data_IF_700157853353
#
_entry.id   IF_700157853353
#
_cell.length_a   1.000
_cell.length_b   1.000
_cell.length_c   1.000
_cell.angle_alpha   90.00
_cell.angle_beta   90.00
_cell.angle_gamma   90.00
#
_symmetry.space_group_name_H-M   'P 1'
#
loop_
_entity.id
_entity.type
_entity.pdbx_description
1 polymer ?
#
# COMPACT_ATOMS: atom_id res chain seq x y z
N UNK A 1 -20.67 26.31 62.78
CA UNK A 1 -21.39 24.37 63.65
C UNK A 1 -20.36 23.68 63.67
N UNK A 2 -19.58 23.26 64.83
CA UNK A 2 -18.89 22.53 64.81
C UNK A 2 -19.33 20.46 64.35
N UNK A 3 -18.56 20.39 63.58
CA UNK A 3 -18.79 18.58 63.62
C UNK A 3 -18.06 17.72 64.17
N UNK A 4 -17.86 16.88 65.15
CA UNK A 4 -17.08 16.41 65.82
C UNK A 4 -17.07 14.96 65.60
N UNK A 5 -14.80 14.65 65.44
CA UNK A 5 -15.01 12.81 64.82
C UNK A 5 -15.60 11.80 65.90
N UNK A 6 -15.91 11.11 65.44
CA UNK A 6 -16.37 9.44 66.65
C UNK A 6 -15.22 8.86 65.77
N UNK A 7 -14.70 8.08 66.97
CA UNK A 7 -13.72 7.01 67.11
C UNK A 7 -14.60 5.67 67.39
N UNK A 8 -14.29 4.53 66.91
CA UNK A 8 -15.06 4.07 66.61
C UNK A 8 -14.07 2.25 66.81
N UNK A 9 -13.86 1.75 68.01
CA UNK A 9 -12.72 1.04 68.30
C UNK A 9 -13.52 -0.74 67.23
N UNK A 10 -12.52 -0.81 66.62
CA UNK A 10 -12.47 -2.74 66.33
C UNK A 10 -12.03 -3.75 66.76
N UNK A 11 -12.45 -4.71 67.32
CA UNK A 11 -12.75 -5.52 67.91
C UNK A 11 -11.86 -6.68 66.68
N UNK A 12 -10.50 -7.61 66.99
CA UNK A 12 -10.09 -8.42 65.69
C UNK A 12 -10.58 -9.90 66.11
N UNK A 13 -11.54 -10.19 64.84
CA UNK A 13 -11.86 -11.05 64.21
C UNK A 13 -10.82 -11.82 64.00
N UNK A 14 -11.23 -13.65 64.24
CA UNK A 14 -9.95 -14.48 63.91
C UNK A 14 -9.83 -14.84 62.86
N UNK A 15 -8.88 -15.18 62.78
CA UNK A 15 -7.53 -15.61 61.24
C UNK A 15 -7.93 -16.60 60.49
N UNK A 16 -9.24 -17.56 61.27
CA UNK A 16 -10.17 -18.89 60.48
C UNK A 16 -10.89 -19.07 59.69
N UNK A 17 -11.79 -17.64 59.74
CA UNK A 17 -12.74 -17.49 59.28
C UNK A 17 -12.50 -16.62 57.75
N UNK A 18 -11.72 -16.04 57.80
CA UNK A 18 -11.17 -14.84 56.74
C UNK A 18 -10.89 -15.78 55.11
N UNK A 19 -10.17 -16.88 55.60
CA UNK A 19 -9.66 -17.63 54.32
C UNK A 19 -10.61 -18.73 53.51
N UNK A 20 -11.91 -19.35 54.22
CA UNK A 20 -12.69 -19.85 53.63
C UNK A 20 -13.40 -19.07 52.62
N UNK A 21 -13.59 -17.91 52.57
CA UNK A 21 -14.60 -16.52 52.09
C UNK A 21 -13.64 -16.27 51.43
N UNK A 22 -12.03 -16.20 51.09
CA UNK A 22 -11.43 -15.34 50.43
C UNK A 22 -11.36 -16.65 48.90
N UNK A 23 -10.99 -17.66 49.02
CA UNK A 23 -10.62 -18.83 48.10
C UNK A 23 -12.29 -19.33 47.43
N UNK A 24 -13.03 -19.07 48.38
CA UNK A 24 -14.16 -19.41 47.43
C UNK A 24 -14.73 -18.24 46.03
N UNK A 25 -14.80 -17.17 46.53
CA UNK A 25 -14.68 -15.94 45.91
C UNK A 25 -14.01 -15.91 44.38
N UNK A 26 -12.30 -16.28 44.59
CA UNK A 26 -11.80 -15.95 43.78
C UNK A 26 -11.47 -17.64 42.61
N UNK A 27 -12.10 -18.57 43.49
CA UNK A 27 -12.77 -19.88 42.30
C UNK A 27 -13.59 -19.57 41.30
N UNK A 28 -14.61 -18.82 41.76
CA UNK A 28 -16.17 -18.71 41.46
C UNK A 28 -15.65 -17.31 40.14
N UNK A 29 -14.88 -16.84 40.68
CA UNK A 29 -14.54 -15.48 39.41
C UNK A 29 -13.43 -16.02 38.58
N UNK A 30 -12.71 -16.93 38.78
CA UNK A 30 -11.77 -17.44 37.82
C UNK A 30 -12.54 -18.56 37.02
N UNK A 31 -13.41 -19.11 37.57
CA UNK A 31 -14.63 -20.08 36.74
C UNK A 31 -15.23 -19.05 35.65
N UNK A 32 -15.68 -18.37 36.50
CA UNK A 32 -17.05 -17.05 35.47
C UNK A 32 -15.96 -16.76 34.44
N UNK A 33 -14.61 -16.37 34.73
CA UNK A 33 -13.63 -15.66 33.43
C UNK A 33 -13.52 -16.61 32.55
N UNK A 34 -13.23 -18.07 33.14
CA UNK A 34 -12.79 -19.28 32.28
C UNK A 34 -13.94 -19.82 31.14
N UNK A 35 -15.38 -19.74 31.82
CA UNK A 35 -16.89 -20.04 30.97
C UNK A 35 -16.82 -18.47 29.76
N UNK A 36 -16.43 -17.56 30.32
CA UNK A 36 -16.73 -16.56 29.38
C UNK A 36 -15.39 -16.37 28.50
N UNK A 37 -14.45 -16.55 28.64
CA UNK A 37 -13.14 -17.10 27.71
C UNK A 37 -13.46 -18.50 26.91
N UNK A 38 -14.39 -19.11 27.26
CA UNK A 38 -13.98 -20.40 26.43
C UNK A 38 -15.61 -20.50 25.74
N UNK A 39 -16.27 -19.53 26.22
CA UNK A 39 -17.87 -19.55 25.23
C UNK A 39 -16.88 -18.15 24.37
N UNK A 40 -16.56 -17.24 24.21
CA UNK A 40 -16.11 -16.33 23.12
C UNK A 40 -14.76 -17.27 22.00
N UNK A 41 -14.18 -18.55 22.65
CA UNK A 41 -13.71 -19.00 21.70
C UNK A 41 -14.57 -20.29 20.76
N UNK A 42 -15.82 -20.61 21.63
CA UNK A 42 -16.38 -21.82 21.14
C UNK A 42 -17.24 -20.55 20.09
N UNK A 43 -17.78 -19.80 20.24
CA UNK A 43 -18.52 -18.75 19.21
C UNK A 43 -17.91 -18.21 18.07
N UNK A 44 -16.71 -18.44 18.56
CA UNK A 44 -15.60 -17.14 17.30
C UNK A 44 -15.03 -18.99 15.78
N UNK A 45 -14.67 -20.49 16.27
CA UNK A 45 -14.56 -21.47 15.85
C UNK A 45 -16.08 -22.09 15.23
N UNK A 46 -17.18 -21.77 15.75
CA UNK A 46 -18.17 -21.98 14.89
C UNK A 46 -18.71 -21.42 14.27
N UNK A 47 -18.20 -19.95 13.59
CA UNK A 47 -18.59 -19.06 12.38
C UNK A 47 -17.58 -18.92 11.71
N UNK A 48 -16.31 -19.38 12.07
CA UNK A 48 -15.34 -19.26 10.86
C UNK A 48 -15.54 -20.64 10.16
N UNK A 49 -15.84 -22.19 10.85
CA UNK A 49 -16.37 -23.08 10.00
C UNK A 49 -17.23 -22.82 9.10
N UNK A 50 -18.34 -21.90 9.15
CA UNK A 50 -19.13 -21.75 8.16
C UNK A 50 -19.24 -20.56 7.39
N UNK A 51 -18.17 -20.12 6.87
CA UNK A 51 -17.62 -19.07 6.22
C UNK A 51 -17.66 -18.88 4.60
N UNK A 52 -18.50 -19.24 4.19
CA UNK A 52 -18.54 -18.87 2.69
C UNK A 52 -18.46 -17.84 1.75
N UNK A 53 -17.33 -17.95 1.40
CA UNK A 53 -16.23 -16.63 0.04
C UNK A 53 -17.54 -16.31 -1.10
N UNK A 54 -18.33 -15.12 -1.29
CA UNK A 54 -18.59 -14.36 -2.49
C UNK A 54 -17.75 -14.71 -3.49
N UNK A 55 -18.59 -15.28 -4.47
CA UNK A 55 -17.89 -15.65 -6.26
C UNK A 55 -18.40 -14.40 -7.35
N UNK A 56 -18.21 -13.34 -7.48
CA UNK A 56 -18.43 -12.12 -8.17
C UNK A 56 -17.75 -11.89 -9.40
N UNK A 57 -16.49 -12.76 -9.29
CA UNK A 57 -15.53 -11.84 -10.35
C UNK A 57 -16.51 -11.66 -12.09
N UNK A 58 -17.51 -12.63 -12.28
CA UNK A 58 -18.16 -12.47 -13.46
C UNK A 58 -19.62 -11.30 -13.44
N UNK A 59 -19.30 -10.72 -12.56
CA UNK A 59 -20.51 -9.99 -12.32
C UNK A 59 -20.17 -8.40 -11.98
N UNK A 60 -20.18 -7.58 -12.94
CA UNK A 60 -19.99 -6.06 -12.79
C UNK A 60 -20.04 -5.08 -11.36
N UNK A 61 -20.88 -6.12 -10.41
CA UNK A 61 -20.97 -5.41 -9.57
C UNK A 61 -20.01 -5.98 -8.32
N UNK A 62 -18.94 -6.72 -8.68
CA UNK A 62 -17.92 -7.27 -8.18
C UNK A 62 -16.58 -6.33 -8.18
N UNK A 63 -16.72 -5.37 -9.67
CA UNK A 63 -15.35 -4.57 -9.84
C UNK A 63 -16.74 -2.97 -9.20
N UNK A 64 -15.32 -1.90 -8.75
CA UNK A 64 -15.78 -0.19 -8.83
C UNK A 64 -15.79 0.23 -10.18
N UNK A 65 -16.42 1.42 -10.49
CA UNK A 65 -16.28 1.49 -11.83
C UNK A 65 -15.27 2.26 -12.72
N UNK A 66 -14.25 2.24 -12.37
CA UNK A 66 -13.19 2.22 -13.13
C UNK A 66 -12.57 0.73 -14.12
N UNK A 67 -13.38 -0.05 -13.64
CA UNK A 67 -13.34 -0.86 -14.26
C UNK A 67 -13.92 -1.40 -15.35
N UNK A 68 -13.93 -1.18 -16.87
CA UNK A 68 -14.22 -1.31 -17.96
C UNK A 68 -14.53 -2.59 -18.48
N UNK A 69 -15.35 -2.49 -19.87
CA UNK A 69 -15.71 -3.90 -20.98
C UNK A 69 -15.00 -5.28 -20.14
N UNK A 70 -16.05 -5.48 -19.29
CA UNK A 70 -15.78 -6.87 -18.59
C UNK A 70 -16.67 -7.77 -19.27
N UNK A 71 -15.43 -9.13 -19.75
CA UNK A 71 -15.97 -10.16 -20.20
C UNK A 71 -15.98 -11.40 -19.78
N UNK A 72 -16.97 -12.54 -19.43
CA UNK A 72 -16.39 -13.71 -19.15
C UNK A 72 -16.88 -14.11 -20.03
N UNK A 73 -15.70 -15.70 -20.05
CA UNK A 73 -16.18 -17.13 -20.53
C UNK A 73 -16.12 -17.89 -19.63
N UNK A 74 -16.37 -19.68 -19.47
CA UNK A 74 -16.60 -20.18 -18.73
C UNK A 74 -15.03 -20.59 -18.38
N UNK A 75 -14.09 -19.68 -18.59
CA UNK A 75 -12.61 -20.41 -18.13
C UNK A 75 -12.16 -19.50 -18.02
N UNK A 76 -12.40 -18.21 -17.82
CA UNK A 76 -12.36 -16.68 -17.47
C UNK A 76 -13.11 -15.52 -17.45
N UNK A 77 -12.30 -14.55 -17.15
CA UNK A 77 -12.73 -13.22 -17.03
C UNK A 77 -12.13 -12.52 -17.49
N UNK A 78 -11.88 -11.34 -18.15
CA UNK A 78 -11.25 -9.98 -18.66
C UNK A 78 -11.76 -8.77 -18.84
N UNK A 79 -11.39 -7.87 -18.62
CA UNK A 79 -11.89 -6.35 -18.70
C UNK A 79 -10.52 -5.47 -18.77
N UNK A 80 -11.01 -3.91 -18.67
CA UNK A 80 -9.76 -2.65 -18.71
C UNK A 80 -9.72 -2.51 -17.81
N UNK A 81 -8.84 -1.45 -17.45
CA UNK A 81 -8.38 -0.46 -16.44
C UNK A 81 -7.23 0.32 -16.81
N UNK A 82 -7.94 1.93 -16.15
CA UNK A 82 -6.49 2.81 -16.47
C UNK A 82 -5.76 2.46 -15.51
N UNK A 83 -5.54 1.60 -14.70
CA UNK A 83 -4.55 1.43 -13.65
C UNK A 83 -4.88 2.61 -12.64
N UNK A 84 -5.49 3.36 -12.32
CA UNK A 84 -6.17 4.36 -11.47
C UNK A 84 -7.25 4.56 -11.05
N UNK A 85 -7.08 4.83 -9.16
CA UNK A 85 -8.15 4.27 -8.50
C UNK A 85 -9.17 5.74 -8.62
N UNK A 86 -10.07 5.39 -7.88
CA UNK A 86 -11.22 6.69 -7.90
C UNK A 86 -10.83 7.97 -7.57
N UNK A 87 -11.05 9.21 -8.46
CA UNK A 87 -10.49 10.37 -7.91
C UNK A 87 -10.56 11.05 -6.39
N UNK A 88 -11.34 10.45 -5.52
CA UNK A 88 -10.96 10.69 -3.90
C UNK A 88 -10.31 9.78 -3.45
N UNK A 89 -9.76 8.89 -3.96
CA UNK A 89 -8.42 8.12 -3.29
C UNK A 89 -7.39 9.26 -3.23
N UNK A 90 -6.61 9.22 -2.00
CA UNK A 90 -5.59 10.10 -1.64
C UNK A 90 -4.18 9.25 -2.21
N UNK A 91 -4.00 9.97 -3.36
CA UNK A 91 -2.62 9.49 -3.77
C UNK A 91 -1.01 9.73 -3.86
N UNK A 92 -0.05 9.17 -3.59
CA UNK A 92 1.22 9.98 -3.13
C UNK A 92 1.43 10.59 -1.69
N UNK A 93 0.44 11.23 -0.97
CA UNK A 93 0.78 12.15 -0.05
C UNK A 93 0.86 10.91 1.05
N UNK A 94 1.61 11.20 2.05
CA UNK A 94 2.10 10.60 3.43
C UNK A 94 3.73 9.73 3.19
N UNK A 95 4.16 9.37 1.58
CA UNK A 95 5.57 8.83 0.71
C UNK A 95 6.55 10.03 1.54
N UNK A 96 7.54 9.17 2.28
CA UNK A 96 8.87 10.05 3.12
C UNK A 96 10.00 9.59 2.23
N UNK A 97 10.21 8.79 0.83
CA UNK A 97 11.19 8.09 0.53
C UNK A 97 10.78 8.35 -1.13
N UNK A 98 10.48 9.30 -1.94
CA UNK A 98 9.64 9.39 -2.96
C UNK A 98 10.61 8.81 -4.20
N UNK A 99 10.76 7.94 -5.30
CA UNK A 99 10.79 7.43 -6.15
C UNK A 99 10.66 8.63 -7.82
N UNK A 100 10.01 10.04 -7.19
CA UNK A 100 9.59 11.25 -7.95
C UNK A 100 9.26 10.39 -9.30
N UNK A 101 8.20 9.33 -9.48
CA UNK A 101 7.13 8.89 -10.27
C UNK A 101 5.94 9.55 -10.05
N UNK A 102 4.98 9.61 -10.41
CA UNK A 102 3.60 10.03 -10.72
C UNK A 102 2.88 9.43 -11.16
N UNK A 103 1.42 9.02 -10.55
CA UNK A 103 0.11 8.71 -10.79
C UNK A 103 -0.01 8.64 -12.33
N UNK A 104 0.21 7.83 -13.33
CA UNK A 104 -0.01 8.09 -14.78
C UNK A 104 -1.37 7.29 -15.93
N UNK A 105 -2.21 7.32 -16.11
CA UNK A 105 -3.06 6.21 -17.02
C UNK A 105 -2.21 5.84 -18.27
N UNK A 106 -3.05 4.21 -17.75
CA UNK A 106 -2.56 3.10 -18.32
C UNK A 106 -3.47 2.27 -18.83
N UNK A 107 -3.27 1.34 -20.35
CA UNK A 107 -3.96 0.60 -20.62
C UNK A 107 -3.73 -0.48 -19.99
N UNK A 108 -4.04 -1.15 -19.01
CA UNK A 108 -4.30 -2.57 -18.53
C UNK A 108 -5.07 -3.09 -19.06
N UNK A 109 -4.90 -4.42 -19.80
CA UNK A 109 -6.06 -5.88 -20.26
C UNK A 109 -6.05 -6.79 -19.55
N UNK A 110 -6.78 -6.62 -18.64
CA UNK A 110 -6.34 -7.87 -17.30
C UNK A 110 -7.45 -9.09 -17.74
N UNK A 111 -6.92 -10.15 -17.72
CA UNK A 111 -7.30 -12.05 -17.95
C UNK A 111 -7.10 -12.87 -16.15
N UNK A 112 -8.11 -13.04 -15.87
CA UNK A 112 -8.01 -13.88 -14.59
C UNK A 112 -8.46 -15.10 -14.80
N UNK A 113 -8.12 -16.00 -14.64
CA UNK A 113 -8.87 -17.66 -14.71
C UNK A 113 -9.73 -18.01 -13.52
N UNK A 114 -10.72 -18.46 -13.96
CA UNK A 114 -11.67 -18.86 -13.19
C UNK A 114 -11.61 -20.67 -12.60
N UNK A 115 -10.57 -21.28 -13.47
CA UNK A 115 -10.41 -22.43 -12.83
C UNK A 115 -8.95 -22.28 -12.48
N UNK A 116 -8.62 -22.49 -10.81
CA UNK A 116 -8.14 -22.00 -9.89
C UNK A 116 -7.67 -23.69 -10.11
N UNK A 117 -6.10 -23.67 -10.23
CA UNK A 117 -5.36 -25.16 -9.95
C UNK A 117 -4.43 -24.80 -8.90
N UNK A 118 -4.52 -25.79 -7.28
CA UNK A 118 -3.78 -25.56 -6.69
C UNK A 118 -2.38 -26.31 -7.16
N UNK A 119 -1.54 -25.63 -6.68
CA UNK A 119 0.04 -25.63 -7.08
C UNK A 119 0.63 -26.90 -6.29
N UNK A 120 1.56 -28.34 -6.21
CA UNK A 120 1.84 -29.14 -5.71
C UNK A 120 2.76 -28.43 -4.17
N UNK A 121 3.32 -27.32 -4.80
CA UNK A 121 3.79 -26.87 -3.33
C UNK A 121 3.50 -25.11 -3.69
N UNK A 122 3.22 -24.57 -2.85
CA UNK A 122 3.38 -22.81 -2.92
C UNK A 122 5.00 -22.10 -3.36
N UNK A 123 4.52 -21.59 -4.38
CA UNK A 123 5.60 -20.24 -4.45
C UNK A 123 5.60 -19.31 -4.23
N UNK A 124 6.64 -18.49 -3.71
CA UNK A 124 7.14 -17.31 -2.89
C UNK A 124 6.72 -16.21 -4.04
N UNK A 125 6.07 -15.40 -3.51
CA UNK A 125 6.31 -14.19 -4.44
C UNK A 125 7.14 -13.16 -4.93
N UNK A 126 7.75 -12.73 -5.46
CA UNK A 126 9.00 -11.73 -6.13
C UNK A 126 8.37 -10.32 -6.47
N UNK A 127 9.02 -9.16 -5.82
CA UNK A 127 8.95 -7.76 -6.11
C UNK A 127 8.49 -8.11 -7.78
N UNK A 128 7.48 -7.31 -7.78
CA UNK A 128 6.43 -7.09 -9.00
C UNK A 128 5.11 -7.42 -8.67
N UNK A 129 3.89 -7.19 -9.95
CA UNK A 129 2.72 -7.68 -9.74
C UNK A 129 2.28 -9.06 -9.22
N UNK A 130 1.55 -9.27 -8.04
CA UNK A 130 0.82 -10.35 -7.68
C UNK A 130 -0.42 -10.37 -7.77
N UNK A 131 -1.17 -9.47 -8.38
CA UNK A 131 -2.51 -9.74 -8.63
C UNK A 131 -3.18 -8.14 -8.46
N UNK A 132 -4.30 -8.14 -9.15
CA UNK A 132 -5.03 -6.63 -9.63
C UNK A 132 -6.60 -6.29 -8.39
N UNK A 133 -6.61 -5.53 -8.29
CA UNK A 133 -7.50 -4.73 -6.64
C UNK A 133 -8.67 -5.41 -8.36
N UNK A 134 -9.97 -5.01 -6.68
CA UNK A 134 -11.34 -5.00 -8.27
C UNK A 134 -11.85 -3.67 -8.63
N UNK A 135 -10.65 -2.04 -7.94
CA UNK A 135 -10.70 -1.02 -8.77
C UNK A 135 -9.48 -0.91 -10.05
N UNK A 136 -9.10 -2.19 -10.37
CA UNK A 136 -8.21 -2.10 -11.27
C UNK A 136 -6.78 -2.10 -11.40
N UNK A 137 -6.70 -1.23 -10.13
CA UNK A 137 -5.07 -1.20 -9.92
C UNK A 137 -4.66 -2.19 -9.81
N UNK A 138 -3.01 -2.40 -9.84
CA UNK A 138 -2.31 -3.43 -9.60
C UNK A 138 -2.31 -3.95 -8.43
N UNK A 139 -1.78 -5.31 -7.77
CA UNK A 139 -1.57 -5.71 -6.71
C UNK A 139 -0.07 -5.86 -6.81
N UNK A 140 1.37 -5.54 -5.79
CA UNK A 140 2.38 -5.82 -5.66
C UNK A 140 2.83 -7.00 -4.35
N UNK A 141 4.12 -7.34 -4.79
CA UNK A 141 4.62 -7.91 -3.96
C UNK A 141 5.23 -6.56 -2.89
N UNK A 142 4.97 -6.66 -1.23
CA UNK A 142 5.25 -5.76 -0.42
C UNK A 142 6.71 -5.63 -0.28
N UNK A 143 8.01 -6.31 -0.83
CA UNK A 143 9.34 -6.05 -0.87
C UNK A 143 9.50 -5.20 -2.02
N UNK A 144 10.49 -4.45 -1.43
CA UNK A 144 11.15 -3.06 -2.37
C UNK A 144 11.98 -3.77 -4.00
N UNK A 145 11.93 -3.04 -5.45
CA UNK A 145 13.08 -3.98 -5.96
C UNK A 145 14.36 -3.34 -5.85
N UNK A 146 14.70 -3.42 -4.55
CA UNK A 146 15.92 -2.72 -3.61
C UNK A 146 17.16 -4.12 -3.65
N UNK A 147 17.81 -4.20 -3.25
CA UNK A 147 18.98 -5.29 -2.58
C UNK A 147 18.22 -6.57 -1.66
N UNK A 148 18.23 -7.61 -2.04
CA UNK A 148 17.81 -8.32 -1.21
C UNK A 148 18.51 -8.12 0.80
N UNK A 149 18.12 -8.13 1.61
CA UNK A 149 18.62 -8.39 3.15
C UNK A 149 19.47 -9.70 2.91
N UNK A 150 20.91 -10.02 3.47
CA UNK A 150 21.42 -10.67 3.30
C UNK A 150 21.18 -11.65 4.81
N UNK A 151 20.63 -10.96 5.69
CA UNK A 151 20.05 -10.98 6.94
C UNK A 151 18.84 -11.77 7.15
N UNK A 152 17.68 -11.49 6.69
CA UNK A 152 16.25 -11.94 6.43
C UNK A 152 16.27 -12.73 4.48
N UNK A 153 17.02 -12.54 3.78
CA UNK A 153 16.64 -13.21 2.16
C UNK A 153 15.69 -12.52 1.52
N UNK A 154 15.52 -11.57 1.96
CA UNK A 154 14.35 -10.73 1.57
C UNK A 154 14.44 -9.38 1.20
N UNK A 155 13.72 -8.68 -0.24
CA UNK A 155 14.15 -7.28 -0.12
C UNK A 155 13.27 -6.58 1.62
N UNK A 156 13.65 -5.56 1.43
CA UNK A 156 12.83 -4.50 2.72
C UNK A 156 11.31 -4.53 2.23
N UNK A 157 10.51 -4.07 2.83
CA UNK A 157 9.46 -3.81 3.02
C UNK A 157 9.51 -2.29 2.86
N UNK A 158 8.36 -2.20 1.38
CA UNK A 158 8.13 -0.95 0.88
C UNK A 158 7.20 0.27 2.15
N UNK A 159 6.30 -0.52 2.77
CA UNK A 159 5.81 0.15 3.70
C UNK A 159 6.99 1.05 4.96
N UNK A 160 8.09 -0.19 5.44
CA UNK A 160 9.23 0.40 6.29
C UNK A 160 10.27 1.45 5.64
N UNK A 161 10.68 1.39 4.40
CA UNK A 161 11.18 2.25 3.83
C UNK A 161 10.61 3.56 3.08
N UNK A 162 9.49 3.37 3.60
CA UNK A 162 8.04 5.07 3.17
C UNK A 162 8.45 5.26 1.93
N UNK A 163 8.29 4.26 1.25
CA UNK A 163 7.76 4.83 -0.47
C UNK A 163 6.28 4.10 -0.65
N UNK A 164 5.57 4.24 0.07
CA UNK A 164 3.78 4.27 0.10
C UNK A 164 2.79 5.48 0.51
N UNK A 165 2.18 5.89 -0.03
CA UNK A 165 1.07 6.77 0.62
C UNK A 165 0.01 6.31 1.49
N UNK A 166 -1.08 7.04 1.88
CA UNK A 166 -1.90 6.88 2.89
C UNK A 166 -2.85 5.67 2.20
N UNK A 167 -2.80 5.41 1.21
CA UNK A 167 -3.70 4.03 0.03
C UNK A 167 -3.35 3.33 0.40
N UNK A 168 -1.84 3.06 0.62
CA UNK A 168 -1.17 1.73 0.57
C UNK A 168 -0.47 1.44 -0.94
N UNK A 169 -0.29 2.71 -1.71
CA UNK A 169 0.25 2.30 -2.76
C UNK A 169 1.22 3.01 -3.04
N UNK A 170 1.92 3.36 -4.42
CA UNK A 170 2.56 4.47 -5.12
C UNK A 170 2.70 4.37 -6.87
N UNK A 171 3.66 5.20 -7.28
CA UNK A 171 3.62 5.39 -9.01
C UNK A 171 4.53 4.57 -8.76
N UNK A 172 5.12 3.76 -9.70
CA UNK A 172 6.37 2.67 -9.48
C UNK A 172 6.99 3.38 -11.42
N UNK A 173 7.91 2.61 -11.53
CA UNK A 173 9.05 2.93 -12.74
C UNK A 173 7.62 2.61 -14.25
N UNK A 174 7.78 3.84 -14.78
CA UNK A 174 6.90 3.61 -15.62
C UNK A 174 5.64 4.46 -15.42
N UNK A 175 5.64 5.33 -14.05
CA UNK A 175 4.24 5.95 -13.85
C UNK A 175 3.06 5.53 -13.42
N UNK A 176 3.24 4.45 -13.23
CA UNK A 176 2.22 2.70 -12.78
C UNK A 176 1.98 3.17 -11.37
N UNK A 177 0.55 3.49 -11.32
CA UNK A 177 0.40 3.27 -9.70
C UNK A 177 -0.54 2.18 -9.52
N UNK A 178 -0.01 1.42 -8.33
CA UNK A 178 0.01 0.11 -7.40
C UNK A 178 0.36 0.35 -6.06
N UNK A 179 -0.80 -0.80 -5.29
CA UNK A 179 -0.60 -1.03 -3.98
C UNK A 179 0.35 -2.35 -3.78
N UNK A 180 0.90 -2.27 -2.49
CA UNK A 180 1.85 -3.12 -2.39
C UNK A 180 1.60 -3.38 -1.01
N UNK A 181 0.48 -3.17 -0.16
CA UNK A 181 0.15 -3.24 1.08
C UNK A 181 -1.93 -3.28 0.43
N UNK A 182 -2.55 -3.98 1.67
CA UNK A 182 -3.85 -3.84 1.93
C UNK A 182 -3.99 -2.23 1.44
N UNK A 183 -5.00 -2.49 0.00
CA UNK A 183 -5.36 -1.32 -0.86
C UNK A 183 -6.31 -0.60 0.44
N UNK A 184 -5.95 0.37 1.47
CA UNK A 184 -6.91 0.95 2.54
C UNK A 184 -8.30 1.78 1.92
N UNK A 185 -7.63 2.83 0.92
CA UNK A 185 -8.80 3.80 0.50
C UNK A 185 -9.74 2.87 -0.21
N UNK A 186 -9.32 1.50 -0.92
CA UNK A 186 -10.12 1.05 -1.69
C UNK A 186 -11.35 -0.14 -0.48
N UNK A 187 -10.65 -0.82 0.36
CA UNK A 187 -11.49 -1.17 1.69
C UNK A 187 -12.15 -0.93 2.06
N UNK A 188 -12.40 0.71 2.35
CA UNK A 188 -13.00 1.96 2.76
C UNK A 188 -14.60 2.78 2.36
N UNK A 189 -13.62 2.23 1.16
CA UNK A 189 -14.70 2.65 -0.41
C UNK A 189 -15.59 1.41 -0.32
N UNK A 190 -15.41 0.14 -0.70
CA UNK A 190 -16.28 -0.93 -0.59
C UNK A 190 -16.90 -1.10 0.63
N UNK A 191 -16.91 -0.86 1.74
CA UNK A 191 -17.42 -0.57 3.15
C UNK A 191 -17.55 -1.67 3.42
N UNK A 192 -17.97 -1.98 4.78
CA UNK A 192 -18.39 -3.16 5.79
C UNK A 192 -19.44 -4.57 5.02
N UNK A 193 -20.10 -3.77 4.41
CA UNK A 193 -21.29 -4.60 3.99
C UNK A 193 -20.74 -5.84 2.62
N UNK A 194 -19.73 -5.19 1.75
CA UNK A 194 -19.02 -5.91 0.49
C UNK A 194 -18.28 -7.02 1.89
N UNK A 195 -17.45 -6.59 2.49
CA UNK A 195 -16.08 -7.11 3.29
C UNK A 195 -16.87 -7.93 4.41
N UNK A 196 -17.07 -7.92 4.69
CA UNK A 196 -17.74 -8.74 6.08
C UNK A 196 -19.02 -9.39 6.30
N UNK A 197 -20.22 -8.83 5.37
CA UNK A 197 -21.43 -9.60 5.03
C UNK A 197 -21.37 -10.49 3.95
N UNK A 198 -20.76 -9.62 2.82
CA UNK A 198 -20.83 -10.43 1.49
C UNK A 198 -19.61 -11.29 1.49
N UNK A 199 -18.55 -11.14 2.08
CA UNK A 199 -17.43 -12.25 2.64
C UNK A 199 -16.80 -11.69 0.47
N UNK A 200 -16.98 -10.56 -0.45
CA UNK A 200 -17.13 -10.20 -1.72
C UNK A 200 -15.04 -10.11 -1.62
N UNK A 201 -14.16 -9.91 -2.70
CA UNK A 201 -12.93 -9.46 -2.97
C UNK A 201 -12.97 -8.66 -2.98
N UNK A 202 -11.60 -8.50 -2.89
CA UNK A 202 -11.33 -6.84 -2.48
C UNK A 202 -10.10 -6.95 -3.56
N UNK A 203 -9.76 -8.22 -4.48
CA UNK A 203 -9.09 -8.12 -5.93
C UNK A 203 -8.73 -9.59 -6.15
N UNK A 204 -7.87 -9.82 -7.01
CA UNK A 204 -7.90 -11.76 -7.79
C UNK A 204 -6.12 -11.42 -7.74
N UNK A 205 -5.53 -12.79 -7.21
CA UNK A 205 -4.02 -12.73 -7.19
C UNK A 205 -3.45 -13.58 -8.65
N UNK A 206 -2.37 -13.32 -8.55
CA UNK A 206 -2.16 -13.69 -10.23
C UNK A 206 -2.11 -15.61 -10.47
N UNK A 207 -2.63 -16.23 -9.40
CA UNK A 207 -3.22 -17.67 -9.84
C UNK A 207 -4.71 -17.72 -9.59
N UNK A 208 -5.73 -16.70 -9.56
CA UNK A 208 -6.89 -16.78 -9.57
C UNK A 208 -7.65 -16.15 -8.22
N UNK A 209 -6.90 -16.75 -7.36
CA UNK A 209 -7.55 -17.27 -6.02
C UNK A 209 -7.78 -15.41 -5.79
N UNK A 210 -9.30 -15.40 -4.97
CA UNK A 210 -9.67 -14.20 -4.51
C UNK A 210 -9.11 -13.72 -2.99
N UNK A 211 -8.69 -12.30 -3.40
CA UNK A 211 -7.96 -11.39 -1.89
C UNK A 211 -9.05 -10.92 -1.36
N UNK A 212 -9.64 -11.35 -0.16
CA UNK A 212 -10.31 -10.83 0.92
C UNK A 212 -9.89 -9.82 2.13
N UNK A 213 -10.86 -9.36 2.62
CA UNK A 213 -10.40 -8.28 4.20
C UNK A 213 -11.10 -8.50 4.88
N UNK A 214 -11.66 -9.87 5.33
CA UNK A 214 -12.40 -10.28 6.44
C UNK A 214 -11.82 -9.54 8.09
N UNK A 215 -12.47 -9.36 8.35
CA UNK A 215 -12.08 -8.95 9.82
C UNK A 215 -11.35 -7.42 9.72
N UNK A 216 -11.29 -6.93 8.95
CA UNK A 216 -11.07 -5.61 8.35
C UNK A 216 -11.58 -4.27 9.82
N UNK A 217 -13.17 -4.60 9.16
CA UNK A 217 -13.49 -3.62 10.00
C UNK A 217 -14.77 -4.36 11.39
N UNK A 218 -14.28 -5.12 11.32
CA UNK A 218 -14.85 -6.27 12.63
C UNK A 218 -13.77 -7.27 13.08
N UNK A 219 -13.20 -6.67 14.28
CA UNK A 219 -12.31 -7.75 14.69
C UNK A 219 -12.52 -8.76 14.74
N UNK A 220 -13.56 -9.01 15.57
CA UNK A 220 -14.60 -10.53 16.15
C UNK A 220 -14.09 -11.54 14.70
N UNK A 221 -14.26 -11.18 13.38
CA UNK A 221 -13.84 -12.00 12.46
C UNK A 221 -12.52 -11.73 12.13
N UNK A 222 -11.68 -11.38 12.55
CA UNK A 222 -10.16 -11.54 12.22
C UNK A 222 -10.10 -13.39 11.83
N UNK A 223 -9.11 -13.65 10.80
CA UNK A 223 -9.15 -14.57 10.46
C UNK A 223 -7.29 -14.85 10.71
N UNK A 224 -6.44 -14.15 11.40
CA UNK A 224 -5.13 -14.54 11.54
C UNK A 224 -4.24 -16.02 12.17
N UNK A 225 -5.49 -16.23 12.77
CA UNK A 225 -5.02 -17.08 13.23
C UNK A 225 -4.98 -18.89 12.42
N UNK A 226 -6.21 -18.42 11.15
CA UNK A 226 -5.98 -19.60 11.01
C UNK A 226 -6.02 -19.48 9.09
N UNK A 227 -4.78 -18.88 8.59
CA UNK A 227 -4.27 -18.38 7.25
C UNK A 227 -2.89 -19.15 7.72
N UNK A 228 -3.05 -19.96 6.20
CA UNK A 228 -1.78 -20.90 5.88
C UNK A 228 -0.31 -19.78 5.67
N UNK A 229 0.83 -20.12 5.61
CA UNK A 229 1.56 -20.03 5.28
C UNK A 229 1.51 -18.48 4.63
N UNK A 230 0.74 -18.75 3.61
CA UNK A 230 0.88 -17.87 2.18
C UNK A 230 -0.19 -16.79 2.51
N UNK A 231 -0.75 -16.55 3.63
CA UNK A 231 -2.27 -15.71 4.04
C UNK A 231 -3.42 -15.88 3.31
N UNK A 232 -3.43 -17.28 3.10
CA UNK A 232 -4.73 -17.65 2.36
C UNK A 232 -5.56 -18.88 3.37
N UNK A 233 -6.48 -19.61 3.36
CA UNK A 233 -7.54 -20.48 4.21
C UNK A 233 -8.63 -20.65 2.89
N UNK A 234 -9.12 -22.54 3.03
CA UNK A 234 -10.23 -22.79 2.46
C UNK A 234 -11.52 -22.38 3.13
N UNK A 235 -12.51 -21.61 2.21
CA UNK A 235 -13.67 -22.00 3.54
C UNK A 235 -14.85 -22.71 3.10
N UNK A 236 -15.93 -22.69 3.83
CA UNK A 236 -16.66 -24.45 4.21
C UNK A 236 -17.05 -25.44 2.86
N UNK A 237 -17.09 -24.82 1.39
CA UNK A 237 -16.82 -25.42 0.61
C UNK A 237 -15.84 -25.71 -0.27
N UNK A 238 -14.53 -25.42 0.44
CA UNK A 238 -13.37 -25.50 0.15
C UNK A 238 -12.69 -24.85 -0.89
N UNK A 239 -13.51 -23.84 -1.08
CA UNK A 239 -12.53 -22.42 -1.74
C UNK A 239 -11.64 -21.83 -1.21
N UNK A 240 -10.54 -21.79 -1.72
CA UNK A 240 -9.32 -21.34 -0.93
C UNK A 240 -9.52 -19.61 -1.79
N UNK A 241 -8.99 -18.84 -0.63
CA UNK A 241 -8.91 -17.46 -1.07
C UNK A 241 -7.89 -16.44 0.10
N UNK A 242 -6.95 -15.59 -0.29
CA UNK A 242 -6.39 -14.82 0.39
C UNK A 242 -7.00 -14.14 1.24
N UNK A 243 -6.26 -13.77 2.30
CA UNK A 243 -6.68 -12.08 3.41
C UNK A 243 -5.70 -11.59 3.31
N UNK A 244 -6.23 -10.48 2.90
CA UNK A 244 -5.01 -9.23 3.39
C UNK A 244 -5.02 -9.32 5.55
N UNK A 245 -3.81 -8.68 6.01
CA UNK A 245 -3.54 -8.23 6.98
C UNK A 245 -4.01 -7.07 7.53
N UNK A 246 -4.83 -7.00 8.53
CA UNK A 246 -5.31 -5.63 9.42
C UNK A 246 -4.86 -4.90 10.09
N UNK A 247 -3.51 -5.22 10.06
CA UNK A 247 -2.54 -4.61 11.58
C UNK A 247 -0.97 -5.18 10.76
N UNK A 248 -0.46 -4.71 11.56
CA UNK A 248 1.19 -4.46 11.62
C UNK A 248 1.98 -4.12 10.20
N UNK A 249 1.72 -4.96 9.23
CA UNK A 249 2.30 -4.60 7.74
C UNK A 249 1.02 -4.91 6.65
N UNK A 250 -0.19 -4.76 6.90
CA UNK A 250 -0.83 -5.17 6.02
C UNK A 250 -0.58 -5.91 4.72
N UNK A 251 -0.25 -6.83 5.30
CA UNK A 251 0.66 -7.53 3.69
C UNK A 251 -0.95 -8.32 2.95
N UNK A 252 -0.34 -8.43 1.82
CA UNK A 252 -1.29 -8.89 1.05
C UNK A 252 -1.70 -10.25 0.56
N UNK A 253 -0.57 -11.08 0.16
CA UNK A 253 -0.43 -12.19 0.65
C UNK A 253 1.40 -12.80 0.10
N UNK A 254 1.75 -13.64 0.69
CA UNK A 254 3.27 -14.15 0.68
C UNK A 254 3.84 -14.85 0.01
N UNK A 255 2.70 -15.93 -0.59
CA UNK A 255 3.13 -16.72 -1.88
C UNK A 255 2.25 -17.30 -2.41
N UNK A 256 2.23 -17.65 -3.78
CA UNK A 256 0.91 -18.06 -4.79
C UNK A 256 0.69 -19.69 -4.10
N UNK A 257 -0.39 -20.55 -3.55
CA UNK A 257 -1.27 -21.42 -3.29
C UNK A 257 -1.46 -22.03 -4.73
N UNK A 258 -1.91 -21.57 -5.47
CA UNK A 258 -2.16 -21.93 -6.93
C UNK A 258 -1.29 -21.68 -7.76
N UNK A 259 -1.33 -22.24 -9.70
CA UNK A 259 -0.59 -21.90 -10.02
C UNK A 259 -0.28 -20.62 -11.25
N UNK A 260 0.32 -20.01 -10.74
CA UNK A 260 0.49 -18.15 -10.93
C UNK A 260 0.47 -18.07 -12.32
N UNK A 261 -0.20 -17.32 -13.12
CA UNK A 261 0.31 -17.35 -14.36
C UNK A 261 -0.06 -15.22 -14.37
N UNK A 262 1.03 -15.07 -15.73
CA UNK A 262 0.93 -13.29 -15.82
C UNK A 262 -0.72 -12.92 -16.32
N UNK A 263 -1.73 -12.00 -15.60
CA UNK A 263 -3.26 -11.35 -15.60
C UNK A 263 -3.22 -10.22 -16.62
N UNK A 264 -2.11 -9.45 -16.34
CA UNK A 264 -1.98 -8.09 -16.97
C UNK A 264 -1.28 -8.01 -18.38
N UNK A 265 -1.81 -7.40 -18.89
CA UNK A 265 -1.03 -6.90 -20.64
C UNK A 265 -0.92 -5.29 -20.38
N UNK A 266 -0.23 -4.69 -20.32
CA UNK A 266 -0.34 -3.14 -20.22
C UNK A 266 0.38 -2.16 -21.21
N UNK A 267 0.33 -1.15 -21.61
CA UNK A 267 0.70 0.25 -22.47
C UNK A 267 0.42 1.44 -21.88
N UNK A 268 1.58 2.00 -21.76
CA UNK A 268 2.22 3.45 -21.24
C UNK A 268 2.74 4.24 -22.58
N UNK A 269 3.17 5.43 -21.73
CA UNK A 269 3.54 6.30 -22.54
C UNK A 269 4.97 6.65 -21.15
N UNK A 270 5.72 6.69 -21.75
CA UNK A 270 6.93 7.20 -21.11
C UNK A 270 7.63 8.36 -21.09
N UNK A 271 7.72 9.00 -19.58
CA UNK A 271 8.23 10.56 -19.56
C UNK A 271 9.43 10.40 -20.02
N UNK A 272 9.93 11.78 -20.74
CA UNK A 272 10.94 11.96 -21.43
C UNK A 272 11.54 13.57 -20.61
N UNK A 273 12.65 14.01 -21.20
CA UNK A 273 13.61 15.38 -20.75
C UNK A 273 13.45 16.07 -22.09
N UNK A 274 13.37 17.39 -22.10
CA UNK A 274 13.32 18.00 -23.43
C UNK A 274 14.79 17.57 -24.31
N UNK A 275 15.50 16.64 -23.77
CA UNK A 275 16.11 16.66 -24.89
C UNK A 275 16.30 14.73 -25.13
N UNK A 276 15.42 14.27 -24.78
CA UNK A 276 14.49 13.10 -25.24
C UNK A 276 15.03 12.27 -24.61
N UNK A 277 15.88 12.23 -23.00
CA UNK A 277 15.98 11.14 -22.28
C UNK A 277 15.10 10.64 -21.61
N UNK A 278 15.13 9.67 -21.35
CA UNK A 278 14.06 8.90 -20.24
C UNK A 278 13.67 9.25 -18.85
N UNK A 279 13.12 9.65 -18.23
CA UNK A 279 12.82 10.22 -16.96
C UNK A 279 12.31 8.95 -16.09
N UNK A 280 13.18 8.78 -15.04
CA UNK A 280 12.86 7.18 -14.02
C UNK A 280 12.80 7.93 -12.61
N UNK A 281 12.84 9.17 -12.41
CA UNK A 281 12.93 9.50 -11.42
C UNK A 281 14.31 9.11 -10.46
N UNK A 282 14.51 10.14 -9.53
CA UNK A 282 15.64 9.67 -8.41
C UNK A 282 14.86 9.64 -7.32
N UNK A 283 15.21 8.65 -6.21
CA UNK A 283 15.10 8.29 -4.91
C UNK A 283 15.76 9.69 -3.96
N UNK A 284 14.57 10.50 -3.32
CA UNK A 284 14.30 11.19 -2.55
C UNK A 284 13.75 11.14 -0.98
N UNK A 285 14.77 11.39 -0.17
CA UNK A 285 14.37 11.89 1.42
C UNK A 285 13.11 13.17 0.93
N UNK A 286 11.93 12.92 0.72
CA UNK A 286 10.45 14.01 0.47
C UNK A 286 9.42 13.68 0.95
N UNK A 287 9.06 13.86 2.53
CA UNK A 287 8.08 13.61 3.24
C UNK A 287 6.86 14.29 2.26
N UNK A 288 6.11 13.91 1.13
CA UNK A 288 5.26 14.37 0.39
C UNK A 288 3.75 14.62 1.39
N UNK A 289 3.89 15.93 1.37
CA UNK A 289 2.30 16.28 1.69
C UNK A 289 1.33 16.69 1.04
N UNK A 290 1.39 16.75 -0.05
CA UNK A 290 -0.26 16.60 -1.15
C UNK A 290 0.50 16.71 -2.48
N UNK A 291 -0.31 15.95 -3.14
CA UNK A 291 -0.13 15.74 -4.47
C UNK A 291 -1.38 16.11 -5.16
N UNK A 292 -1.58 16.85 -6.61
CA UNK A 292 -2.10 17.23 -8.21
C UNK A 292 -2.66 17.15 -8.86
N UNK A 293 -3.06 16.60 -9.70
CA UNK A 293 -3.08 16.42 -10.71
C UNK A 293 -4.14 17.84 -11.47
N UNK A 294 -3.46 18.72 -12.69
CA UNK A 294 -4.51 19.57 -13.15
C UNK A 294 -4.28 19.44 -14.54
N UNK A 295 -5.51 20.04 -15.30
CA UNK A 295 -5.45 20.40 -16.47
C UNK A 295 -4.85 21.60 -17.17
N UNK A 296 -4.45 21.35 -18.33
CA UNK A 296 -3.71 22.82 -19.06
C UNK A 296 -3.60 22.34 -20.04
N UNK A 297 -5.17 22.83 -20.65
CA UNK A 297 -5.06 22.56 -21.94
C UNK A 297 -4.87 21.00 -22.17
N UNK A 298 -4.06 20.83 -23.80
CA UNK A 298 -3.42 19.22 -23.56
C UNK A 298 -2.83 18.56 -22.54
N UNK A 299 -2.02 19.24 -21.78
CA UNK A 299 -1.19 18.94 -20.62
C UNK A 299 -2.06 18.55 -19.59
N UNK A 300 -1.31 17.75 -18.76
CA UNK A 300 -1.58 17.11 -17.17
C UNK A 300 -0.30 17.43 -16.76
N UNK A 301 -0.03 17.96 -15.41
CA UNK A 301 0.68 18.70 -14.48
C UNK A 301 0.36 17.82 -13.53
N UNK A 302 1.29 16.99 -13.10
CA UNK A 302 1.48 16.21 -11.80
C UNK A 302 2.27 16.87 -10.65
N UNK A 303 2.07 17.54 -9.63
CA UNK A 303 2.64 18.55 -8.73
C UNK A 303 2.93 17.76 -7.39
N UNK A 304 3.70 17.38 -6.57
CA UNK A 304 4.10 17.39 -5.26
C UNK A 304 4.92 18.04 -4.65
N UNK A 305 4.02 18.53 -3.48
CA UNK A 305 4.53 18.92 -2.44
C UNK A 305 4.94 18.29 -1.10
N UNK A 306 5.83 18.77 -0.25
CA UNK A 306 6.85 18.10 0.82
C UNK A 306 7.86 19.09 1.47
N UNK A 307 8.52 18.20 2.06
CA UNK A 307 9.70 18.60 2.62
C UNK A 307 10.55 17.56 2.57
N UNK A 308 11.88 18.44 2.35
CA UNK A 308 13.09 17.16 2.30
C UNK A 308 13.60 16.83 3.35
N UNK A 309 14.27 15.58 3.83
CA UNK A 309 14.60 15.43 5.17
C UNK A 309 16.54 14.99 4.60
N UNK A 310 17.13 16.26 5.07
CA UNK A 310 18.65 15.76 5.37
C UNK A 310 19.22 15.10 3.62
N UNK A 311 18.79 15.74 3.00
CA UNK A 311 19.12 15.25 1.45
C UNK A 311 20.41 15.82 0.73
N UNK A 312 21.06 14.62 -0.01
CA UNK A 312 22.15 15.38 -0.27
C UNK A 312 22.00 16.46 -1.27
N UNK A 313 22.22 17.21 -1.74
CA UNK A 313 21.83 17.99 -3.09
C UNK A 313 23.18 18.53 -3.56
N UNK A 314 23.51 18.27 -4.55
CA UNK A 314 24.32 18.83 -4.92
C UNK A 314 24.13 20.48 -5.48
N UNK A 315 24.80 21.14 -5.60
CA UNK A 315 24.50 22.58 -5.77
C UNK A 315 25.32 23.38 -7.10
N UNK A 316 26.64 22.95 -6.74
CA UNK A 316 27.51 23.19 -7.84
C UNK A 316 28.87 23.06 -8.01
N UNK A 317 29.28 22.49 -9.23
CA UNK A 317 30.51 21.64 -9.24
C UNK A 317 30.43 20.79 -8.27
N UNK A 318 31.53 20.77 -7.46
CA UNK A 318 31.39 19.60 -6.32
C UNK A 318 30.71 19.77 -5.16
N UNK A 319 30.34 21.12 -4.52
CA UNK A 319 29.54 21.35 -3.53
C UNK A 319 28.53 20.80 -3.11
N UNK A 320 28.08 19.95 -2.29
CA UNK A 320 26.78 19.10 -1.85
C UNK A 320 26.85 20.04 -0.14
N UNK A 321 25.06 20.19 -0.26
CA UNK A 321 24.58 20.27 0.53
C UNK A 321 23.74 19.75 1.78
N UNK A 322 23.00 19.39 2.66
CA UNK A 322 22.45 19.00 3.40
C UNK A 322 21.13 19.72 3.60
N UNK A 323 19.97 19.41 2.58
CA UNK A 323 18.83 20.26 2.75
C UNK A 323 17.94 19.05 3.06
N UNK A 324 17.02 20.32 4.48
CA UNK A 324 15.94 20.12 5.10
C UNK A 324 14.95 21.30 4.88
N UNK A 325 14.47 21.71 3.81
CA UNK A 325 13.70 22.57 3.43
C UNK A 325 12.16 22.16 2.63
N UNK A 326 11.05 22.91 2.54
CA UNK A 326 9.85 22.53 1.73
C UNK A 326 10.37 22.65 0.43
N UNK A 327 9.48 22.23 -0.32
CA UNK A 327 9.06 22.46 -1.93
C UNK A 327 8.63 22.05 -2.57
N UNK A 328 8.42 21.90 -3.82
CA UNK A 328 7.62 21.36 -4.88
C UNK A 328 8.70 20.80 -5.79
N UNK A 329 8.20 19.52 -6.48
CA UNK A 329 8.33 18.78 -7.90
C UNK A 329 7.18 18.83 -8.46
N UNK A 330 7.65 18.89 -9.83
CA UNK A 330 6.55 18.97 -11.02
C UNK A 330 6.51 18.28 -12.25
N UNK A 331 5.74 17.96 -12.99
CA UNK A 331 6.13 17.11 -14.65
C UNK A 331 4.49 17.77 -15.61
N UNK A 332 4.96 18.31 -15.98
CA UNK A 332 3.77 18.80 -16.97
C UNK A 332 4.18 18.02 -18.27
N UNK A 333 5.31 18.36 -19.17
CA UNK A 333 5.64 17.82 -20.38
C UNK A 333 7.40 18.15 -20.75
N UNK A 334 8.00 17.29 -21.45
CA UNK A 334 9.32 17.35 -21.72
C UNK A 334 10.00 18.41 -21.52
N UNK A 335 9.01 19.66 -22.17
CA UNK A 335 10.19 21.67 -21.82
C UNK A 335 9.03 22.36 -20.24
N UNK A 336 8.69 21.10 -19.37
CA UNK A 336 8.49 21.79 -18.33
C UNK A 336 7.91 20.88 -17.33
N UNK A 337 9.04 21.00 -16.47
CA UNK A 337 8.92 20.08 -14.90
C UNK A 337 10.00 20.58 -14.13
N UNK A 338 10.28 20.20 -13.24
CA UNK A 338 11.40 20.70 -11.90
C UNK A 338 11.05 19.24 -11.30
N UNK A 339 12.53 18.19 -11.30
CA UNK A 339 12.43 17.33 -10.17
C UNK A 339 14.53 17.38 -9.83
N UNK A 340 14.77 16.26 -9.25
CA UNK A 340 16.13 15.71 -8.58
C UNK A 340 16.27 14.23 -9.57
N UNK A 341 17.40 14.27 -10.05
CA UNK A 341 18.42 13.66 -10.88
C UNK A 341 19.35 12.88 -9.85
N UNK A 342 19.33 11.74 -10.48
CA UNK A 342 21.00 11.55 -9.60
C UNK A 342 22.16 11.51 -11.03
N UNK A 343 23.22 12.68 -10.58
CA UNK A 343 24.57 12.41 -11.52
C UNK A 343 25.17 11.07 -11.52
N UNK A 344 26.19 10.97 -12.78
CA UNK A 344 27.16 10.08 -12.69
C UNK A 344 27.83 10.37 -11.75
N UNK A 345 27.97 8.78 -11.35
CA UNK A 345 29.00 8.81 -9.90
C UNK A 345 30.19 9.09 -9.87
N UNK A 346 30.89 9.71 -9.36
CA UNK A 346 31.88 10.67 -9.18
C UNK A 346 33.24 10.07 -7.96
N UNK A 347 34.10 10.20 -7.67
CA UNK A 347 34.26 9.73 -6.25
C UNK A 347 34.47 10.60 -5.11
N UNK A 348 34.69 12.42 -5.39
CA UNK A 348 34.78 13.23 -4.51
C UNK A 348 33.02 13.56 -4.50
N UNK A 349 31.82 12.59 -4.73
CA UNK A 349 30.52 12.82 -3.69
C UNK A 349 30.39 12.27 -2.81
N UNK A 350 31.09 11.13 -2.53
CA UNK A 350 31.45 10.37 -1.55
C UNK A 350 29.48 9.80 -0.94
N UNK A 351 29.20 9.18 -1.53
CA UNK A 351 28.07 8.52 -1.83
C UNK A 351 27.00 8.87 -2.80
N UNK A 352 25.34 8.51 -2.21
CA UNK A 352 24.40 9.03 -3.59
C UNK A 352 24.21 10.32 -3.03
N UNK A 353 24.10 11.53 -3.97
CA UNK A 353 23.60 12.48 -4.11
C UNK A 353 22.83 12.90 -5.48
N UNK A 354 22.12 13.91 -4.90
CA UNK A 354 20.83 14.11 -6.39
C UNK A 354 21.19 15.89 -6.46
N UNK A 355 20.78 16.66 -7.81
CA UNK A 355 20.60 17.68 -8.30
C UNK A 355 19.47 18.39 -8.40
N UNK A 356 19.13 19.32 -8.50
CA UNK A 356 17.41 19.63 -8.91
C UNK A 356 17.71 19.92 -10.48
N UNK A 357 17.26 20.12 -11.09
CA UNK A 357 17.00 20.43 -12.33
C UNK A 357 15.34 20.89 -12.79
N UNK A 358 15.55 21.89 -13.39
CA UNK A 358 14.45 22.92 -13.90
C UNK A 358 13.96 23.10 -15.34
N UNK A 359 13.41 22.99 -16.05
CA UNK A 359 13.09 23.70 -16.89
C UNK A 359 11.52 24.01 -17.08
N UNK A 360 11.17 25.10 -17.55
CA UNK A 360 10.25 25.72 -17.13
C UNK A 360 9.55 26.50 -18.85
N UNK A 361 10.60 26.23 -19.97
CA UNK A 361 10.23 27.15 -20.74
C UNK A 361 9.21 26.75 -22.06
N UNK A 362 8.44 25.95 -21.64
CA UNK A 362 7.29 24.66 -22.15
C UNK A 362 6.11 24.47 -21.65
N UNK A 363 6.13 25.82 -20.18
CA UNK A 363 4.95 25.31 -19.15
C UNK A 363 3.72 25.91 -19.67
N UNK A 364 2.99 24.99 -19.87
CA UNK A 364 1.23 25.51 -20.75
C UNK A 364 0.91 26.80 -20.26
N UNK A 365 -0.03 27.24 -20.97
CA UNK A 365 -0.55 28.54 -20.36
C UNK A 365 -1.26 28.19 -19.16
N UNK A 366 -1.62 28.99 -18.33
CA UNK A 366 -2.59 29.02 -17.05
C UNK A 366 -1.84 28.24 -15.58
N UNK A 367 -0.60 27.12 -16.26
CA UNK A 367 0.45 26.61 -15.45
C UNK A 367 1.17 27.78 -14.53
N UNK A 368 1.28 28.31 -13.23
CA UNK A 368 2.38 28.99 -12.91
C UNK A 368 3.48 28.33 -11.92
N UNK A 369 4.64 28.08 -12.92
CA UNK A 369 5.31 27.40 -11.73
C UNK A 369 5.74 27.79 -10.62
N UNK A 370 5.93 29.48 -10.43
CA UNK A 370 6.78 30.55 -10.00
C UNK A 370 6.23 30.56 -8.98
N UNK A 371 4.76 29.84 -8.56
CA UNK A 371 3.73 29.94 -7.40
C UNK A 371 3.89 28.72 -6.56
N UNK A 372 4.66 27.84 -6.90
CA UNK A 372 5.31 26.81 -6.14
C UNK A 372 6.43 27.23 -5.46
N UNK A 373 6.78 26.22 -4.36
CA UNK A 373 7.67 26.51 -3.60
C UNK A 373 8.77 25.79 -4.29
N UNK A 374 9.28 26.05 -5.32
CA UNK A 374 10.57 25.16 -6.10
C UNK A 374 11.58 25.42 -5.59
N UNK A 375 12.68 24.51 -5.47
CA UNK A 375 13.95 24.31 -4.96
C UNK A 375 14.98 25.53 -6.10
N UNK A 376 16.30 25.58 -5.35
CA UNK A 376 17.40 26.39 -6.27
C UNK A 376 18.17 25.32 -7.54
N UNK A 377 17.92 25.63 -8.17
CA UNK A 377 18.08 24.60 -9.40
C UNK A 377 19.50 24.49 -9.17
N UNK A 378 20.35 23.45 -10.00
CA UNK A 378 22.15 23.18 -9.81
C UNK A 378 22.94 24.11 -10.67
N UNK A 379 23.48 24.94 -9.94
CA UNK A 379 24.71 26.12 -10.97
C UNK A 379 25.38 25.43 -11.68
N UNK A 380 25.52 25.55 -12.98
CA UNK A 380 27.05 25.00 -13.94
C UNK A 380 26.52 23.92 -14.47
N UNK A 381 27.68 23.71 -15.13
CA UNK A 381 27.78 23.08 -17.02
C UNK A 381 26.86 21.71 -16.37
N UNK A 382 25.82 21.65 -17.62
CA UNK A 382 24.89 20.22 -17.15
C UNK A 382 25.35 19.33 -17.06
N UNK A 383 24.97 18.70 -16.29
CA UNK A 383 25.27 17.08 -15.60
C UNK A 383 24.72 16.20 -16.46
N UNK A 384 25.70 14.94 -16.42
CA UNK A 384 25.22 14.05 -17.07
C UNK A 384 24.20 12.90 -15.68
N UNK A 385 23.20 12.70 -16.24
CA UNK A 385 22.25 11.84 -15.31
C UNK A 385 22.79 10.91 -15.34
N UNK A 386 22.86 9.72 -14.55
CA UNK A 386 22.96 8.64 -14.04
C UNK A 386 21.65 7.92 -14.67
N UNK A 387 22.30 6.59 -15.88
CA UNK A 387 21.27 5.97 -16.55
C UNK A 387 20.01 4.84 -15.77
N UNK A 388 19.00 5.00 -15.60
CA UNK A 388 18.17 3.80 -14.93
C UNK A 388 18.42 2.79 -15.38
N UNK A 389 19.24 2.03 -13.84
CA UNK A 389 19.55 0.66 -13.88
C UNK A 389 18.34 0.14 -13.34
#
# INVERSE_FOLDING_TARGET
MKIAAIWLNQTPISSATLKLFCALNVVLLLALLFTIGAARSAFGQAALGDLKIGSCGCDQSCFTDEVKNLRCTPTQYRFESSGLPDETHVMMRGITATNQQYPSTHAYEITIPLNQRMAATPTPTVPGAIGIAVNGVPLFDPGTQGKIDPNTGRSPHTYDVGELDECGGHAGRGDDYHYHIAPKCLIDELGETHVEDHLQPIGFANDGFPILAVGWFRQDRNLEAHLDECRGMEDRDGDYFYNVEAASKWDILTCFKGKAVGISKDRWDQRYDMYGAKIVGAKVSMAISSYRLERYANNLCHIMEGTLDNQRVLTQGTNIEKLSSKGAIFYCNPNCYSEFFSPQSKSEYRGPVVFYEQTLVGCPTGFSPEALPLFAPYEGAKLQKKSAK
#
